data_IF_719049206806
#
_entry.id   IF_719049206806
#
_cell.length_a   1.000
_cell.length_b   1.000
_cell.length_c   1.000
_cell.angle_alpha   90.00
_cell.angle_beta   90.00
_cell.angle_gamma   90.00
#
_symmetry.space_group_name_H-M   'P 1'
#
loop_
_entity.id
_entity.type
_entity.pdbx_description
1 polymer ?
#
# COMPACT_ATOMS: atom_id res chain seq x y z
N UNK A 1 -17.33 11.85 1.99
CA UNK A 1 -18.45 11.02 1.35
C UNK A 1 -18.17 9.84 0.98
N UNK A 2 -18.19 8.45 1.25
CA UNK A 2 -17.80 7.45 1.15
C UNK A 2 -18.08 7.38 -0.36
N UNK A 3 -16.70 6.82 -1.11
CA UNK A 3 -17.29 6.04 -2.49
C UNK A 3 -17.00 4.90 -2.22
N UNK A 4 -18.49 4.60 -1.91
CA UNK A 4 -19.13 2.91 -2.22
C UNK A 4 -18.60 2.43 -3.32
N UNK A 5 -17.65 1.97 -3.90
CA UNK A 5 -17.53 1.77 -5.06
C UNK A 5 -18.73 0.63 -5.74
N UNK A 6 -18.98 0.00 -7.01
CA UNK A 6 -20.38 -0.80 -7.25
C UNK A 6 -20.31 -1.83 -6.67
N UNK A 7 -21.45 -3.09 -6.55
CA UNK A 7 -21.52 -4.09 -6.10
C UNK A 7 -20.77 -5.15 -7.18
N UNK A 8 -20.04 -5.53 -7.15
CA UNK A 8 -19.30 -6.32 -8.13
C UNK A 8 -17.83 -5.85 -8.50
N UNK A 9 -17.28 -4.76 -7.87
CA UNK A 9 -15.81 -4.30 -8.00
C UNK A 9 -15.24 -4.96 -7.07
N UNK A 10 -13.89 -5.46 -8.45
CA UNK A 10 -12.49 -6.10 -7.80
C UNK A 10 -11.68 -5.57 -8.07
N UNK A 11 -11.19 -5.15 -6.69
CA UNK A 11 -9.87 -3.74 -6.78
C UNK A 11 -9.07 -4.50 -6.63
N UNK A 12 -7.71 -4.06 -8.11
CA UNK A 12 -6.50 -4.72 -8.13
C UNK A 12 -5.59 -3.91 -7.94
N UNK A 13 -4.38 -5.08 -6.86
CA UNK A 13 -3.13 -4.52 -6.34
C UNK A 13 -1.89 -4.22 -7.50
N UNK A 14 -1.13 -3.98 -7.83
CA UNK A 14 0.12 -3.87 -8.64
C UNK A 14 0.89 -3.53 -8.11
N UNK A 15 2.53 -3.35 -8.40
CA UNK A 15 3.52 -3.03 -8.28
C UNK A 15 4.38 -1.80 -9.40
N UNK A 16 4.63 -1.26 -9.33
CA UNK A 16 5.37 -0.38 -10.41
C UNK A 16 6.68 -0.98 -11.38
N UNK A 17 7.46 -1.93 -10.65
CA UNK A 17 8.11 -2.03 -10.42
C UNK A 17 8.53 -3.29 -11.76
N UNK A 18 6.81 -3.89 -11.12
CA UNK A 18 6.82 -5.20 -12.37
C UNK A 18 6.67 -5.22 -13.75
N UNK A 19 6.11 -4.05 -14.00
CA UNK A 19 6.33 -2.99 -15.34
C UNK A 19 7.32 -2.05 -15.39
N UNK A 20 8.29 -2.44 -15.08
CA UNK A 20 9.56 -2.06 -15.45
C UNK A 20 9.70 -0.25 -14.60
N UNK A 21 8.73 0.10 -14.08
CA UNK A 21 9.33 1.38 -13.46
C UNK A 21 9.89 1.56 -12.14
N UNK A 22 10.49 2.14 -12.01
CA UNK A 22 11.28 2.30 -10.43
C UNK A 22 11.00 3.69 -10.22
N UNK A 23 11.15 3.96 -8.26
CA UNK A 23 11.30 5.37 -7.91
C UNK A 23 11.96 5.26 -6.46
N UNK A 24 12.27 6.19 -6.68
CA UNK A 24 13.45 6.43 -5.04
C UNK A 24 12.36 6.62 -4.03
N UNK A 25 12.57 7.11 -3.07
CA UNK A 25 11.78 7.75 -1.95
C UNK A 25 10.32 9.22 -2.23
N UNK A 26 11.42 10.19 -2.99
CA UNK A 26 11.03 10.84 -3.27
C UNK A 26 9.82 11.23 -4.36
N UNK A 27 8.71 10.51 -4.06
CA UNK A 27 7.38 10.78 -4.69
C UNK A 27 6.48 12.01 -4.61
N UNK A 28 7.17 13.26 -4.06
CA UNK A 28 6.42 14.49 -3.58
C UNK A 28 5.38 14.66 -2.59
N UNK A 29 5.61 13.65 -1.48
CA UNK A 29 4.81 13.38 -0.86
C UNK A 29 3.37 12.50 -1.09
N UNK A 30 2.60 11.95 -0.14
CA UNK A 30 1.83 11.34 -0.86
C UNK A 30 1.23 10.99 -1.85
N UNK A 31 0.32 12.43 -1.89
CA UNK A 31 -0.60 13.37 -2.89
C UNK A 31 0.82 12.67 -4.53
N UNK A 32 1.67 13.01 -4.41
CA UNK A 32 2.86 12.34 -5.29
C UNK A 32 2.79 11.15 -5.88
N UNK A 33 2.57 10.47 -4.75
CA UNK A 33 2.93 8.67 -4.80
C UNK A 33 1.75 8.37 -5.38
N UNK A 34 0.39 9.04 -5.04
CA UNK A 34 -0.48 8.49 -6.02
C UNK A 34 -0.82 9.21 -6.82
N UNK A 35 -0.37 10.07 -7.21
CA UNK A 35 -0.41 10.65 -8.91
C UNK A 35 0.56 9.36 -9.72
N UNK A 36 1.71 9.26 -9.54
CA UNK A 36 2.51 8.28 -10.04
C UNK A 36 1.73 6.96 -9.99
N UNK A 37 1.06 6.32 -8.76
CA UNK A 37 0.41 5.26 -9.19
C UNK A 37 -0.40 5.08 -10.74
N UNK A 38 -1.45 6.58 -10.47
CA UNK A 38 -2.35 6.71 -11.73
C UNK A 38 -1.88 7.20 -12.71
N UNK A 39 -0.99 7.24 -12.93
CA UNK A 39 -0.17 7.56 -14.42
C UNK A 39 0.53 6.29 -14.85
N UNK A 40 0.82 5.28 -14.00
CA UNK A 40 1.41 4.19 -14.06
C UNK A 40 0.75 2.61 -14.01
N UNK A 41 -0.87 2.95 -14.23
CA UNK A 41 -1.44 1.78 -14.59
C UNK A 41 -1.31 1.13 -15.40
N UNK A 42 -1.81 -0.52 -15.34
CA UNK A 42 -1.04 -1.27 -15.81
C UNK A 42 -1.96 -1.58 -17.00
N UNK A 43 -2.02 -1.40 -18.87
CA UNK A 43 -2.96 -1.67 -19.16
C UNK A 43 -4.28 -2.65 -19.43
N UNK A 44 -3.49 -3.76 -18.32
CA UNK A 44 -4.07 -5.19 -18.25
C UNK A 44 -5.33 -5.16 -17.07
N UNK A 45 -5.14 -3.83 -16.62
CA UNK A 45 -6.34 -3.22 -15.64
C UNK A 45 -7.17 -2.16 -15.86
N UNK A 46 -8.33 -1.93 -15.43
CA UNK A 46 -9.29 -0.83 -15.85
C UNK A 46 -8.56 0.08 -15.44
N UNK A 47 -8.61 1.29 -16.76
CA UNK A 47 -7.46 2.16 -16.19
C UNK A 47 -8.59 3.29 -15.43
N UNK A 48 -9.57 2.98 -15.75
CA UNK A 48 -10.73 4.30 -15.40
C UNK A 48 -10.96 4.24 -13.63
N UNK A 49 -10.20 3.49 -12.63
CA UNK A 49 -10.32 3.33 -11.19
C UNK A 49 -9.69 4.54 -10.88
N UNK A 50 -9.16 4.77 -9.52
CA UNK A 50 -8.86 5.44 -8.73
C UNK A 50 -7.31 4.81 -8.27
N UNK A 51 -6.36 4.85 -8.34
CA UNK A 51 -5.19 4.19 -8.14
C UNK A 51 -4.61 4.84 -6.93
N UNK A 52 -3.99 4.72 -5.85
CA UNK A 52 -3.49 5.24 -4.87
C UNK A 52 -2.38 4.25 -4.10
N UNK A 53 -1.06 4.97 -3.79
CA UNK A 53 -0.18 4.41 -3.17
C UNK A 53 -0.31 3.69 -1.98
N UNK A 54 0.28 2.55 -1.83
CA UNK A 54 0.19 1.79 -0.31
C UNK A 54 1.27 2.35 0.37
N UNK A 55 1.23 3.25 0.66
CA UNK A 55 2.79 3.68 1.05
C UNK A 55 1.82 4.52 2.53
N UNK A 56 3.14 4.77 3.97
CA UNK A 56 2.15 5.24 4.97
C UNK A 56 3.24 6.71 5.64
N UNK A 57 2.68 7.58 5.95
CA UNK A 57 3.86 8.57 6.35
C UNK A 57 3.40 9.01 8.00
N UNK A 58 2.55 8.26 8.83
CA UNK A 58 2.23 8.64 10.01
C UNK A 58 1.40 9.85 10.44
N UNK A 59 1.41 10.49 9.19
CA UNK A 59 0.29 11.97 9.30
C UNK A 59 -0.66 12.24 8.13
N UNK A 60 -0.39 12.05 7.29
CA UNK A 60 -1.53 12.23 5.82
C UNK A 60 -1.82 11.12 5.77
N UNK A 61 -1.33 9.70 5.42
CA UNK A 61 -1.79 8.37 5.39
C UNK A 61 -1.17 7.46 6.69
N UNK A 62 -2.20 6.94 7.13
CA UNK A 62 -2.15 6.13 8.40
C UNK A 62 -3.29 4.89 8.08
N UNK A 63 -2.54 3.72 8.31
CA UNK A 63 -3.65 2.56 8.07
C UNK A 63 -4.82 2.56 9.24
N UNK A 64 -3.57 2.53 10.47
CA UNK A 64 -4.37 2.31 12.26
C UNK A 64 -2.93 2.73 13.46
N UNK A 65 -3.18 3.65 14.24
CA UNK A 65 -2.66 3.56 15.17
C UNK A 65 -2.56 2.91 16.36
N UNK A 66 -3.30 1.38 16.15
CA UNK A 66 -3.46 0.15 17.31
C UNK A 66 -3.37 -0.95 16.78
N UNK A 67 -3.81 -1.53 15.42
CA UNK A 67 -3.09 -3.14 15.05
C UNK A 67 -4.32 -3.11 13.93
N UNK A 68 -4.07 -4.67 13.15
CA UNK A 68 -5.12 -4.78 12.07
C UNK A 68 -6.42 -4.94 12.28
N UNK A 69 -6.65 -5.00 13.77
CA UNK A 69 -8.13 -5.38 13.45
C UNK A 69 -9.13 -3.82 14.23
N UNK A 70 -8.34 -2.37 13.87
CA UNK A 70 -8.86 -1.38 14.27
C UNK A 70 -8.45 -0.17 13.17
N UNK A 71 -9.39 0.65 13.15
CA UNK A 71 -9.48 1.79 11.98
C UNK A 71 -9.20 2.89 13.29
N UNK A 72 -8.73 2.54 14.88
CA UNK A 72 -8.24 3.54 15.25
C UNK A 72 -7.73 5.03 14.89
N UNK A 73 -7.36 5.69 14.16
CA UNK A 73 -6.53 6.92 13.93
C UNK A 73 -6.61 6.86 12.48
N UNK A 74 -6.76 5.96 11.03
CA UNK A 74 -7.12 5.99 10.27
C UNK A 74 -7.03 6.68 9.32
N UNK A 75 -6.21 7.54 8.37
CA UNK A 75 -6.58 8.18 7.57
C UNK A 75 -6.40 8.07 6.14
N UNK A 76 -7.08 8.58 5.43
CA UNK A 76 -6.41 8.09 3.61
C UNK A 76 -6.44 6.95 3.16
N UNK A 77 -6.59 5.86 4.02
CA UNK A 77 -6.55 4.57 3.57
C UNK A 77 -6.86 4.02 2.70
N UNK A 78 -5.89 3.15 1.94
CA UNK A 78 -6.27 2.57 0.77
C UNK A 78 -6.76 1.58 0.21
N UNK A 79 -7.06 1.12 1.53
CA UNK A 79 -7.35 -1.20 1.31
C UNK A 79 -9.03 -0.74 2.29
N UNK A 80 -10.37 -1.47 1.48
CA UNK A 80 -11.11 -1.40 1.44
C UNK A 80 -11.76 -2.80 2.74
N UNK A 81 -12.81 -2.10 3.57
CA UNK A 81 -12.69 -3.38 4.49
C UNK A 81 -13.54 -4.92 3.48
N UNK A 82 -13.41 -5.82 3.87
CA UNK A 82 -14.10 -7.13 4.14
C UNK A 82 -13.94 -7.20 2.32
N UNK A 83 -12.87 -6.82 1.49
CA UNK A 83 -12.63 -6.94 0.24
C UNK A 83 -11.14 -8.15 -0.25
N UNK A 84 -11.75 -8.33 -1.52
CA UNK A 84 -10.62 -9.41 -1.87
C UNK A 84 -10.15 -8.43 -2.98
N UNK A 85 -8.37 -8.63 -3.45
CA UNK A 85 -7.75 -8.34 -4.08
C UNK A 85 -7.13 -8.86 -4.54
N UNK A 86 -6.86 -8.48 -6.15
CA UNK A 86 -6.41 -9.35 -7.22
C UNK A 86 -4.68 -8.35 -7.94
N UNK A 87 -3.72 -9.50 -8.20
CA UNK A 87 -2.91 -9.09 -8.78
C UNK A 87 -2.76 -8.71 -9.93
N UNK A 88 -3.00 -7.84 -10.74
CA UNK A 88 -2.49 -7.24 -11.64
C UNK A 88 -1.84 -7.81 -12.78
N UNK A 89 -0.95 -8.37 -12.58
CA UNK A 89 0.01 -9.28 -13.16
C UNK A 89 -0.85 -10.47 -13.80
N UNK A 90 -1.71 -11.12 -12.98
CA UNK A 90 -2.28 -12.58 -13.60
C UNK A 90 -3.84 -12.57 -13.19
N UNK A 91 -3.97 -11.34 -12.52
CA UNK A 91 -5.52 -11.70 -11.55
C UNK A 91 -5.57 -12.46 -10.26
N UNK A 92 -4.41 -13.00 -9.88
CA UNK A 92 -4.27 -13.76 -8.66
C UNK A 92 -5.14 -13.35 -7.51
N UNK A 93 -5.64 -13.97 -6.35
CA UNK A 93 -5.92 -13.40 -5.42
C UNK A 93 -4.80 -13.23 -4.36
N UNK A 94 -4.93 -12.01 -3.86
CA UNK A 94 -3.61 -11.39 -3.31
C UNK A 94 -3.85 -11.82 -1.93
N UNK A 95 -5.14 -11.21 -1.83
CA UNK A 95 -5.54 -11.04 -0.31
C UNK A 95 -7.06 -10.59 0.10
N UNK A 96 -7.66 -10.86 1.11
CA UNK A 96 -9.10 -10.66 1.76
C UNK A 96 -8.43 -9.47 3.01
N UNK A 97 -9.35 -8.76 2.80
CA UNK A 97 -9.47 -7.90 4.12
C UNK A 97 -10.04 -7.71 5.32
N UNK A 98 -10.28 -7.39 6.32
CA UNK A 98 -11.13 -7.96 7.27
C UNK A 98 -12.12 -6.39 7.88
N UNK A 99 -12.76 -6.12 8.44
CA UNK A 99 -14.07 -5.14 8.38
C UNK A 99 -13.04 -4.05 8.48
N UNK A 100 -11.91 -4.19 8.79
CA UNK A 100 -10.73 -2.23 9.03
C UNK A 100 -9.98 -2.43 7.88
N UNK A 101 -10.03 -2.79 6.66
CA UNK A 101 -9.36 -3.18 5.35
C UNK A 101 -8.09 -3.72 5.73
N UNK A 102 -7.55 -4.39 6.80
CA UNK A 102 -6.56 -4.90 6.63
C UNK A 102 -6.07 -6.42 6.81
N UNK A 103 -4.68 -7.07 6.93
CA UNK A 103 -5.13 -8.72 7.17
C UNK A 103 -4.60 -8.84 8.42
N UNK A 104 -5.11 -9.75 9.66
CA UNK A 104 -4.36 -9.55 10.81
C UNK A 104 -3.45 -10.74 10.73
N UNK A 105 -2.15 -10.21 10.37
CA UNK A 105 -0.55 -11.51 10.21
C UNK A 105 -0.20 -11.51 11.52
N UNK A 106 -0.62 -10.93 12.87
CA UNK A 106 -0.54 -11.29 14.10
C UNK A 106 -1.18 -12.33 14.34
N UNK A 107 -2.02 -12.67 14.03
CA UNK A 107 -3.16 -14.00 14.30
C UNK A 107 -2.88 -15.32 12.99
N UNK A 108 -1.41 -14.95 12.75
CA UNK A 108 -0.86 -16.01 11.46
C UNK A 108 -1.77 -16.16 9.91
N UNK A 109 -2.38 -15.64 9.96
CA UNK A 109 -2.78 -15.00 8.70
C UNK A 109 -1.70 -14.48 7.44
N UNK A 110 -1.92 -14.89 6.31
CA UNK A 110 -0.80 -14.41 5.25
C UNK A 110 -1.43 -14.49 3.95
N UNK A 111 -0.48 -13.85 3.07
CA UNK A 111 -1.21 -13.29 1.90
C UNK A 111 -0.99 -14.68 1.42
N UNK A 112 -2.21 -14.87 0.18
CA UNK A 112 -2.46 -15.65 -0.38
C UNK A 112 -1.67 -16.40 -1.54
N UNK A 113 -0.75 -14.89 -2.46
CA UNK A 113 -0.10 -14.79 -3.56
C UNK A 113 0.99 -13.47 -3.17
N UNK A 114 1.98 -13.34 -3.31
CA UNK A 114 2.67 -11.87 -3.07
C UNK A 114 1.92 -10.97 -4.16
N UNK A 115 2.65 -10.09 -3.62
CA UNK A 115 2.01 -8.89 -4.77
C UNK A 115 2.15 -8.32 -5.95
N UNK A 116 3.71 -9.15 -6.51
CA UNK A 116 4.06 -9.15 -7.64
C UNK A 116 4.91 -10.43 -7.88
N UNK A 117 5.03 -10.95 -8.95
CA UNK A 117 5.67 -12.28 -9.77
C UNK A 117 7.44 -11.84 -9.81
N UNK A 118 7.56 -10.57 -9.47
CA UNK A 118 8.83 -10.20 -9.36
C UNK A 118 9.73 -10.66 -7.78
N UNK A 119 10.78 -11.67 -7.84
CA UNK A 119 11.29 -12.50 -6.78
C UNK A 119 11.81 -11.55 -5.79
N UNK A 120 12.31 -10.74 -6.49
CA UNK A 120 13.33 -9.51 -5.82
C UNK A 120 13.25 -8.00 -5.90
N UNK A 121 11.59 -7.92 -6.02
CA UNK A 121 11.13 -6.56 -5.91
C UNK A 121 10.79 -6.34 -4.15
N UNK A 122 11.66 -5.01 -3.71
CA UNK A 122 10.79 -4.35 -2.65
C UNK A 122 10.23 -3.56 -3.05
N UNK A 123 9.49 -3.29 -1.54
CA UNK A 123 7.76 -2.35 -2.13
C UNK A 123 8.39 -1.31 -0.69
N UNK A 124 8.07 -0.19 -1.05
CA UNK A 124 8.12 0.98 -0.01
C UNK A 124 6.70 0.79 0.44
N UNK A 125 6.40 0.51 1.90
CA UNK A 125 5.28 0.50 2.45
C UNK A 125 5.47 1.61 4.20
N UNK A 126 6.15 1.96 4.37
CA UNK A 126 7.09 2.61 6.17
C UNK A 126 6.08 1.64 7.16
N UNK A 127 5.11 0.24 7.26
CA UNK A 127 4.41 -0.04 7.76
C UNK A 127 5.17 -1.59 8.50
N UNK A 128 4.62 -1.29 9.93
CA UNK A 128 5.13 -2.77 10.88
C UNK A 128 3.69 -3.78 10.06
N UNK A 129 3.90 -4.93 10.52
CA UNK A 129 3.20 -6.18 10.69
C UNK A 129 1.72 -6.30 11.18
N UNK A 130 2.02 -5.00 11.99
CA UNK A 130 0.84 -4.58 12.66
C UNK A 130 0.27 -3.52 12.09
N UNK A 131 0.58 -3.10 10.62
CA UNK A 131 -0.41 -2.15 9.84
C UNK A 131 -0.17 -0.93 10.39
N UNK A 132 0.84 -0.43 12.07
CA UNK A 132 1.06 0.74 12.05
C UNK A 132 2.34 1.19 11.81
N UNK A 133 2.20 2.55 11.80
CA UNK A 133 3.88 3.50 10.72
C UNK A 133 5.09 2.85 11.32
N UNK A 134 5.87 2.00 11.08
CA UNK A 134 7.18 2.55 11.11
C UNK A 134 7.86 3.26 11.56
N UNK A 135 8.45 3.45 12.84
CA UNK A 135 8.98 4.43 13.44
C UNK A 135 10.45 3.78 13.95
N UNK A 136 11.43 4.72 13.91
CA UNK A 136 12.77 4.63 14.25
C UNK A 136 13.32 5.80 15.55
N UNK A 137 13.83 5.48 16.57
CA UNK A 137 13.43 6.42 17.58
C UNK A 137 12.27 7.25 17.91
N UNK A 138 11.10 6.97 17.36
CA UNK A 138 10.12 7.92 17.98
C UNK A 138 9.79 8.77 16.43
N UNK A 139 10.50 8.58 15.50
CA UNK A 139 10.20 9.38 14.05
C UNK A 139 10.00 8.47 12.77
N UNK A 140 9.11 8.39 12.21
CA UNK A 140 8.32 7.48 11.11
C UNK A 140 9.79 7.60 10.12
N UNK A 141 10.12 6.25 9.41
CA UNK A 141 11.16 5.68 8.49
C UNK A 141 10.48 6.16 7.14
N UNK A 142 9.92 7.03 6.54
CA UNK A 142 9.07 7.45 5.20
C UNK A 142 10.06 8.09 4.24
N UNK A 143 11.34 7.83 4.36
CA UNK A 143 11.93 8.68 3.22
C UNK A 143 12.21 10.62 3.62
N UNK A 144 11.49 10.97 4.60
CA UNK A 144 10.84 12.24 4.79
C UNK A 144 9.63 12.41 5.04
N UNK A 145 8.48 11.79 4.78
CA UNK A 145 7.16 11.73 4.54
C UNK A 145 6.71 12.14 2.61
N UNK A 146 8.11 10.92 2.24
CA UNK A 146 8.16 10.98 0.87
C UNK A 146 8.79 11.70 -0.50
N UNK A 147 9.21 12.52 0.60
CA UNK A 147 10.21 13.77 -0.06
C UNK A 147 11.16 13.86 -0.04
N UNK A 148 12.13 12.64 0.05
CA UNK A 148 13.12 12.96 -0.01
C UNK A 148 13.79 11.56 -0.60
N UNK A 149 14.73 11.12 -1.33
CA UNK A 149 15.87 10.49 -1.82
C UNK A 149 16.60 10.21 -1.32
N UNK A 150 17.55 11.12 -0.29
CA UNK A 150 18.87 11.42 0.35
C UNK A 150 19.34 10.21 0.66
N UNK A 151 20.63 9.74 0.79
CA UNK A 151 21.09 8.19 1.20
C UNK A 151 20.72 8.57 3.03
N UNK A 152 20.94 9.58 3.31
CA UNK A 152 20.93 9.33 5.26
C UNK A 152 19.12 9.69 5.71
N UNK A 153 18.12 9.70 4.68
CA UNK A 153 16.17 9.83 4.92
C UNK A 153 16.15 7.94 4.54
N UNK A 154 16.08 7.62 5.43
CA UNK A 154 15.50 5.94 5.56
C UNK A 154 13.89 5.78 5.00
N UNK A 155 13.28 4.91 4.29
CA UNK A 155 11.72 4.55 3.98
C UNK A 155 11.92 2.51 4.99
N UNK A 156 11.01 2.49 4.69
CA UNK A 156 10.96 1.29 5.02
C UNK A 156 10.05 0.51 3.79
N UNK A 157 10.53 -0.71 3.44
CA UNK A 157 10.16 -1.23 2.39
C UNK A 157 9.85 -2.77 3.03
N UNK A 158 8.60 -3.84 2.06
CA UNK A 158 8.55 -4.98 2.60
C UNK A 158 9.10 -5.77 1.12
N UNK A 159 8.87 -7.32 1.46
CA UNK A 159 8.87 -7.51 0.20
C UNK A 159 7.41 -9.09 1.01
N UNK A 160 7.18 -9.44 -0.39
CA UNK A 160 5.67 -10.28 -0.46
C UNK A 160 6.07 -11.71 -0.77
#
# INVERSE_FOLDING_TARGET
MQSTFPEGYMPYIFTTSSFGVFHNGNFGGISGADAFCQSHIPSNIPSRGIYKAMIVDGVNRVATLVGPNSTVGQKDWVFQPNQQYRRAEDGANVMFTNSSGMIDFQSGKKLENPFTQVKESGQWTALNTNWTTWTSNGFPSTCNSWNSGALNDFGIFGSS
#
